data_IF_748033591968
#
_entry.id   IF_748033591968
#
_cell.length_a   1.000
_cell.length_b   1.000
_cell.length_c   1.000
_cell.angle_alpha   90.00
_cell.angle_beta   90.00
_cell.angle_gamma   90.00
#
_symmetry.space_group_name_H-M   'P 1'
#
loop_
_entity.id
_entity.type
_entity.pdbx_description
1 polymer ?
#
# COMPACT_ATOMS: atom_id res chain seq x y z
N UNK A 1 17.27 65.35 -47.91
CA UNK A 1 16.55 65.24 -46.55
C UNK A 1 16.68 63.84 -46.53
N UNK A 2 17.18 63.03 -45.88
CA UNK A 2 17.11 61.54 -45.57
C UNK A 2 16.16 61.64 -44.22
N UNK A 3 15.31 61.11 -43.86
CA UNK A 3 14.47 60.95 -42.88
C UNK A 3 15.00 59.64 -42.48
N UNK A 4 15.80 59.45 -41.40
CA UNK A 4 15.79 57.45 -41.23
C UNK A 4 14.79 57.47 -40.48
N UNK A 5 13.51 56.53 -40.74
CA UNK A 5 13.16 55.74 -39.86
C UNK A 5 13.94 54.85 -38.90
N UNK A 6 14.18 54.73 -37.87
CA UNK A 6 14.68 53.95 -36.96
C UNK A 6 13.54 52.89 -36.41
N UNK A 7 14.03 51.93 -36.66
CA UNK A 7 12.83 50.87 -37.00
C UNK A 7 13.54 50.19 -35.35
N UNK A 8 12.50 50.28 -34.13
CA UNK A 8 12.40 49.70 -33.16
C UNK A 8 12.26 48.31 -33.08
N UNK A 9 13.43 47.31 -33.45
CA UNK A 9 13.00 46.18 -33.41
C UNK A 9 12.41 45.90 -31.48
N UNK A 10 11.36 45.63 -31.83
CA UNK A 10 10.81 45.24 -30.20
C UNK A 10 11.74 43.63 -29.92
N UNK A 11 12.23 43.78 -28.89
CA UNK A 11 12.97 43.00 -28.17
C UNK A 11 11.76 41.92 -27.46
N UNK A 12 10.93 40.76 -27.86
CA UNK A 12 10.10 40.06 -27.38
C UNK A 12 11.18 39.23 -26.47
N UNK A 13 11.30 39.26 -25.30
CA UNK A 13 11.93 38.20 -24.22
C UNK A 13 10.28 37.13 -23.90
N UNK A 14 10.48 36.42 -24.49
CA UNK A 14 9.71 35.29 -24.29
C UNK A 14 10.26 34.42 -23.11
N UNK A 15 10.28 35.25 -21.96
CA UNK A 15 9.93 34.78 -20.28
C UNK A 15 9.12 33.38 -20.42
N UNK A 16 10.08 32.08 -20.58
CA UNK A 16 9.44 30.97 -20.73
C UNK A 16 9.29 30.58 -19.21
N UNK A 17 8.57 31.00 -18.36
CA UNK A 17 8.16 30.92 -16.92
C UNK A 17 8.08 28.91 -17.01
N UNK A 18 9.06 28.70 -16.97
CA UNK A 18 9.36 26.59 -16.27
C UNK A 18 8.49 26.60 -15.10
N UNK A 19 7.23 26.32 -15.46
CA UNK A 19 6.27 25.91 -14.18
C UNK A 19 7.26 24.49 -13.75
N UNK A 20 7.79 24.48 -12.82
CA UNK A 20 8.48 23.44 -11.86
C UNK A 20 7.03 22.99 -11.67
N UNK A 21 6.28 21.85 -12.06
CA UNK A 21 5.48 21.12 -11.72
C UNK A 21 6.13 20.27 -10.51
N UNK A 22 5.97 20.86 -9.44
CA UNK A 22 6.23 19.84 -7.84
C UNK A 22 5.02 19.14 -8.09
N UNK A 23 5.28 18.02 -8.70
CA UNK A 23 5.00 16.47 -8.31
C UNK A 23 5.16 16.30 -7.23
N UNK A 24 4.22 17.06 -6.38
CA UNK A 24 4.07 16.23 -4.38
C UNK A 24 3.95 15.13 -4.83
N UNK A 25 4.34 14.28 -4.48
CA UNK A 25 4.38 12.47 -4.44
C UNK A 25 2.91 12.79 -3.36
N UNK A 26 1.87 12.44 -3.61
CA UNK A 26 0.57 11.97 -2.74
C UNK A 26 0.88 11.34 -1.77
N UNK A 27 0.59 11.48 -0.57
CA UNK A 27 1.42 10.85 0.75
C UNK A 27 0.45 8.95 0.39
N UNK A 28 1.42 8.61 0.37
CA UNK A 28 1.45 7.18 0.58
C UNK A 28 -0.03 6.35 1.58
N UNK A 29 -1.19 6.31 1.37
CA UNK A 29 -2.41 5.83 1.81
C UNK A 29 -2.43 4.46 1.72
N UNK A 30 -2.81 4.07 2.98
CA UNK A 30 -3.62 2.68 2.55
C UNK A 30 -4.95 2.26 1.83
N UNK A 31 -4.81 1.90 1.26
CA UNK A 31 -6.31 0.83 0.33
C UNK A 31 -6.75 -0.13 0.60
N UNK A 32 -5.48 -1.04 0.70
CA UNK A 32 -5.77 -2.47 0.87
C UNK A 32 -5.09 -3.41 1.96
N UNK A 33 -6.01 -4.38 2.59
CA UNK A 33 -5.30 -5.34 3.60
C UNK A 33 -5.89 -6.52 3.03
N UNK A 34 -4.05 -7.41 2.59
CA UNK A 34 -4.43 -9.31 2.54
C UNK A 34 -3.93 -9.72 3.72
N UNK A 35 -4.80 -10.13 4.15
CA UNK A 35 -4.33 -11.31 5.17
C UNK A 35 -4.50 -12.53 4.81
N UNK A 36 -3.62 -13.27 4.21
CA UNK A 36 -3.49 -14.83 4.17
C UNK A 36 -3.60 -15.81 5.34
N UNK A 37 -3.89 -16.64 5.35
CA UNK A 37 -3.80 -17.40 6.56
C UNK A 37 -4.25 -18.80 6.37
N UNK A 38 -4.20 -19.58 7.25
CA UNK A 38 -4.91 -21.21 7.11
C UNK A 38 -5.40 -21.53 7.86
N UNK A 39 -6.67 -22.11 7.46
CA UNK A 39 -7.50 -23.19 8.42
C UNK A 39 -6.98 -24.66 9.02
N UNK A 40 -6.29 -25.39 8.45
CA UNK A 40 -5.45 -26.53 8.72
C UNK A 40 -4.18 -26.61 8.88
N UNK A 41 -3.76 -26.30 10.13
CA UNK A 41 -2.55 -25.95 10.46
C UNK A 41 -2.30 -26.68 11.84
N UNK A 42 -0.72 -27.53 12.16
CA UNK A 42 -0.31 -28.37 12.85
C UNK A 42 -0.36 -28.24 14.65
N UNK A 43 -0.44 -28.71 14.88
CA UNK A 43 -0.38 -27.93 16.15
C UNK A 43 0.71 -26.96 16.82
N UNK A 44 1.88 -27.29 16.36
CA UNK A 44 2.65 -26.31 16.66
C UNK A 44 2.88 -24.55 16.00
N UNK A 45 2.25 -24.47 15.00
CA UNK A 45 2.01 -23.51 14.54
C UNK A 45 0.06 -22.63 14.45
N UNK A 46 -0.65 -23.29 15.08
CA UNK A 46 -2.10 -23.02 15.68
C UNK A 46 -1.83 -21.98 16.14
N UNK A 47 -0.99 -21.58 17.38
CA UNK A 47 -1.15 -20.35 18.18
C UNK A 47 -0.86 -19.22 17.34
N UNK A 48 0.08 -19.34 16.38
CA UNK A 48 0.37 -18.11 15.75
C UNK A 48 -0.74 -17.79 15.14
N UNK A 49 -1.71 -18.35 14.07
CA UNK A 49 -2.86 -18.30 13.15
C UNK A 49 -3.70 -18.34 14.45
N UNK A 50 -4.06 -18.29 15.41
CA UNK A 50 -4.84 -18.07 16.31
C UNK A 50 -4.69 -16.54 16.76
N UNK A 51 -3.46 -16.26 16.81
CA UNK A 51 -3.76 -14.43 17.34
C UNK A 51 -3.65 -14.08 16.62
N UNK A 52 -2.85 -14.31 15.20
CA UNK A 52 -3.35 -13.24 13.96
C UNK A 52 -4.75 -13.35 13.48
N UNK A 53 -5.71 -14.55 13.15
CA UNK A 53 -6.85 -14.18 13.20
C UNK A 53 -7.79 -13.12 13.86
N UNK A 54 -7.69 -13.22 15.62
CA UNK A 54 -8.01 -12.82 16.27
C UNK A 54 -7.55 -11.09 16.55
N UNK A 55 -6.80 -10.99 16.55
CA UNK A 55 -6.02 -9.44 16.02
C UNK A 55 -6.43 -8.89 14.86
N UNK A 56 -6.83 -9.70 13.34
CA UNK A 56 -7.16 -9.33 12.42
C UNK A 56 -8.61 -8.68 12.62
N UNK A 57 -9.34 -9.83 13.06
CA UNK A 57 -10.91 -10.01 13.38
C UNK A 57 -11.51 -8.53 14.16
N UNK A 58 -10.35 -8.12 15.34
CA UNK A 58 -10.86 -7.22 16.15
C UNK A 58 -10.10 -5.82 15.37
N UNK A 59 -9.45 -5.69 14.58
CA UNK A 59 -8.97 -4.42 14.12
C UNK A 59 -9.63 -3.97 13.00
N UNK A 60 -9.43 -5.32 11.63
CA UNK A 60 -10.74 -4.79 10.52
C UNK A 60 -12.19 -4.81 11.08
N UNK A 61 -13.04 -3.54 11.85
CA UNK A 61 -14.29 -3.69 12.10
C UNK A 61 -14.50 -2.49 11.78
N UNK A 62 -16.23 -2.47 11.29
CA UNK A 62 -16.78 -1.35 11.19
C UNK A 62 -16.32 -0.60 9.44
N UNK A 63 -15.70 0.27 9.18
CA UNK A 63 -15.32 1.03 8.05
C UNK A 63 -14.05 0.53 7.53
N UNK A 64 -13.18 -0.23 8.20
CA UNK A 64 -12.04 -0.88 8.34
C UNK A 64 -12.24 -2.12 7.64
N UNK A 65 -13.35 -2.76 7.86
CA UNK A 65 -13.54 -3.89 7.16
C UNK A 65 -13.92 -4.00 5.71
N UNK A 66 -13.82 -2.92 4.73
CA UNK A 66 -14.21 -2.83 3.59
C UNK A 66 -12.37 -3.10 2.87
N UNK A 67 -11.23 -2.21 3.84
CA UNK A 67 -10.46 -2.64 3.24
C UNK A 67 -9.82 -4.33 3.32
N UNK A 68 -10.13 -5.29 4.12
CA UNK A 68 -9.42 -6.25 4.60
C UNK A 68 -10.09 -7.09 3.66
N UNK A 69 -9.40 -8.11 2.48
CA UNK A 69 -9.21 -8.91 1.77
C UNK A 69 -8.77 -10.24 2.34
N UNK A 70 -9.44 -10.97 2.93
CA UNK A 70 -9.04 -12.27 3.76
C UNK A 70 -8.60 -13.86 2.43
N UNK A 71 -8.00 -13.96 2.46
CA UNK A 71 -7.57 -15.78 1.68
C UNK A 71 -7.40 -16.92 2.63
N UNK A 72 -8.06 -17.98 2.38
CA UNK A 72 -7.55 -18.79 3.64
C UNK A 72 -6.52 -19.95 2.07
N UNK A 73 -5.12 -20.06 2.34
CA UNK A 73 -4.65 -20.85 1.63
C UNK A 73 -4.99 -22.39 1.04
N UNK A 74 -5.93 -23.11 2.40
CA UNK A 74 -6.39 -24.44 2.92
C UNK A 74 -7.30 -24.55 1.71
N UNK A 75 -8.35 -23.70 1.45
CA UNK A 75 -9.70 -23.11 0.50
C UNK A 75 -9.28 -23.02 -0.20
N UNK A 76 -8.94 -22.06 -0.49
CA UNK A 76 -8.45 -20.73 -1.86
C UNK A 76 -7.14 -20.71 -2.35
N UNK A 77 -6.30 -22.01 -2.35
CA UNK A 77 -5.60 -22.19 -2.98
C UNK A 77 -5.09 -21.19 -4.31
N UNK A 78 -5.85 -20.90 -5.01
CA UNK A 78 -5.73 -20.27 -6.72
C UNK A 78 -5.67 -18.82 -6.37
N UNK A 79 -6.74 -18.15 -5.10
CA UNK A 79 -6.82 -16.54 -5.12
C UNK A 79 -5.34 -16.52 -3.89
N UNK A 80 -4.43 -17.10 -3.60
CA UNK A 80 -3.37 -17.33 -2.24
C UNK A 80 -2.03 -17.21 -3.19
N UNK A 81 -1.32 -18.20 -4.38
CA UNK A 81 -0.48 -18.48 -4.94
C UNK A 81 0.04 -17.45 -5.29
N UNK A 82 -0.92 -16.32 -6.04
CA UNK A 82 -0.20 -15.44 -7.32
C UNK A 82 0.18 -14.46 -5.75
N UNK A 83 -0.42 -14.05 -4.94
CA UNK A 83 0.27 -13.48 -3.79
C UNK A 83 1.30 -13.61 -3.01
N UNK A 84 1.57 -14.96 -3.10
CA UNK A 84 2.94 -15.88 -2.11
C UNK A 84 3.87 -15.78 -3.27
N UNK A 85 3.90 -16.15 -4.40
CA UNK A 85 4.83 -15.33 -5.81
C UNK A 85 5.45 -14.02 -5.67
N UNK A 86 4.37 -13.23 -5.63
CA UNK A 86 4.40 -11.68 -5.92
C UNK A 86 5.42 -11.07 -4.80
N UNK A 87 5.28 -11.55 -3.95
CA UNK A 87 5.11 -10.81 -2.25
C UNK A 87 6.72 -11.35 -1.35
N UNK A 88 7.15 -12.92 -2.19
CA UNK A 88 7.68 -13.74 -2.09
C UNK A 88 7.68 -14.61 -0.24
N UNK A 89 6.49 -15.14 0.11
CA UNK A 89 5.86 -14.86 1.49
C UNK A 89 6.07 -16.33 1.48
N UNK A 90 7.21 -16.63 2.63
CA UNK A 90 7.84 -17.75 2.96
C UNK A 90 7.55 -18.45 4.25
N UNK A 91 6.23 -17.89 4.83
CA UNK A 91 5.56 -18.11 5.67
C UNK A 91 4.54 -17.35 6.08
N UNK A 92 3.19 -18.24 6.65
CA UNK A 92 2.21 -17.91 7.34
C UNK A 92 1.71 -17.86 8.28
N UNK A 93 0.62 -17.34 9.27
CA UNK A 93 -0.30 -15.77 8.05
C UNK A 93 0.57 -15.02 7.91
N UNK A 94 -0.05 -14.03 7.10
CA UNK A 94 0.71 -12.90 6.37
C UNK A 94 -0.33 -11.59 6.27
N UNK A 95 0.08 -10.76 6.82
CA UNK A 95 -0.80 -9.33 6.51
C UNK A 95 -0.04 -8.45 5.59
N UNK A 96 -0.34 -8.24 5.03
CA UNK A 96 0.08 -7.22 3.92
C UNK A 96 -0.43 -6.02 3.10
N UNK A 97 -0.16 -4.53 3.76
CA UNK A 97 -0.62 -3.37 3.33
C UNK A 97 -0.37 -2.77 2.16
N UNK A 98 -1.12 -2.12 0.99
CA UNK A 98 -1.09 -1.71 -0.23
C UNK A 98 -1.94 -0.44 -0.76
N UNK A 99 -1.30 0.19 -1.09
CA UNK A 99 -1.66 1.34 -1.49
C UNK A 99 -2.48 0.77 -2.87
N UNK A 100 -3.38 2.22 -3.50
CA UNK A 100 -4.35 2.09 -4.37
C UNK A 100 -3.70 1.73 -5.59
N UNK A 101 -2.14 1.53 -5.45
CA UNK A 101 -1.19 0.89 -6.92
C UNK A 101 -1.30 -0.41 -7.08
N UNK A 102 -1.54 -0.67 -5.59
CA UNK A 102 -1.29 -2.14 -5.20
C UNK A 102 0.42 -2.53 -4.72
N UNK A 103 0.83 -1.39 -4.78
CA UNK A 103 2.78 -1.05 -3.63
C UNK A 103 2.42 -1.62 -2.54
N UNK A 104 3.43 -2.23 -1.94
CA UNK A 104 3.64 -2.98 -0.60
C UNK A 104 3.93 -1.34 0.37
N UNK A 105 3.43 -1.43 1.46
CA UNK A 105 3.46 -0.45 2.35
C UNK A 105 4.38 -0.89 3.63
N UNK A 106 4.16 -2.13 3.72
CA UNK A 106 4.51 -2.94 4.76
C UNK A 106 3.57 -4.73 5.12
N UNK A 107 4.47 -5.21 5.73
CA UNK A 107 4.37 -6.54 5.51
C UNK A 107 4.74 -6.99 6.86
N UNK A 108 3.41 -8.23 7.39
CA UNK A 108 3.91 -9.36 8.82
C UNK A 108 4.11 -10.43 7.97
N UNK A 109 4.92 -11.45 8.47
CA UNK A 109 4.51 -12.39 7.93
C UNK A 109 4.69 -13.83 9.72
N UNK A 110 4.49 -14.79 9.57
CA UNK A 110 4.34 -15.79 10.65
C UNK A 110 3.76 -15.43 12.10
N UNK A 111 4.38 -14.06 12.52
CA UNK A 111 4.15 -13.58 13.72
C UNK A 111 3.21 -12.36 13.35
N UNK A 112 2.49 -11.71 13.61
CA UNK A 112 1.58 -10.40 13.65
C UNK A 112 1.31 -9.60 14.58
N UNK A 113 2.34 -8.59 15.16
CA UNK A 113 2.36 -8.12 16.46
C UNK A 113 1.20 -6.83 16.49
N UNK A 114 0.31 -6.67 17.82
CA UNK A 114 -0.40 -5.69 17.55
C UNK A 114 0.17 -4.72 17.46
N UNK A 115 0.91 -4.45 18.20
CA UNK A 115 1.44 -2.87 18.25
C UNK A 115 2.12 -2.53 17.34
N UNK A 116 2.44 -3.03 15.89
CA UNK A 116 2.86 -2.90 14.64
C UNK A 116 1.71 -2.63 13.83
N UNK A 117 0.76 -3.41 14.02
CA UNK A 117 -0.21 -3.26 12.93
C UNK A 117 -1.03 -2.26 13.33
N UNK A 118 -1.24 -1.40 14.78
CA UNK A 118 -1.29 -0.08 15.20
C UNK A 118 -0.59 0.97 14.83
N UNK A 119 0.67 0.90 14.66
CA UNK A 119 1.49 1.91 14.17
C UNK A 119 0.94 2.13 12.64
N UNK A 120 1.11 0.71 12.46
CA UNK A 120 0.92 0.81 10.64
C UNK A 120 -0.18 1.68 10.34
N UNK A 121 -1.23 1.29 10.68
CA UNK A 121 -2.49 1.55 10.49
C UNK A 121 -2.52 3.35 10.21
N UNK A 122 -1.83 3.84 11.79
CA UNK A 122 -1.75 5.48 12.50
C UNK A 122 -0.58 5.88 11.03
N UNK A 123 0.00 5.13 10.67
CA UNK A 123 1.21 5.85 9.44
C UNK A 123 0.64 5.91 8.35
N UNK A 124 -0.08 5.24 8.00
CA UNK A 124 -0.66 4.67 6.58
C UNK A 124 -2.28 5.51 6.19
N UNK A 125 -3.24 5.86 7.62
CA UNK A 125 -4.52 6.75 7.95
C UNK A 125 -5.19 5.40 7.50
N UNK A 126 -5.08 4.32 8.06
CA UNK A 126 -6.28 3.33 7.45
C UNK A 126 -6.96 3.33 8.78
#
# INVERSE_FOLDING_TARGET
MAKGKIGVAGLVVLAILGAAVLTQAEPTKLSQVLYITRSQVCGCSAQSFHDADALVNKTFTGSRQALLKRIDYDTDRQAAVPYIGEYRLILLPALIFLDAQKHMLWMAVGEVAKEDVAAKLSQFGG
#
